data_IF_688550079369
#
_entry.id   IF_688550079369
#
_cell.length_a   1.000
_cell.length_b   1.000
_cell.length_c   1.000
_cell.angle_alpha   90.00
_cell.angle_beta   90.00
_cell.angle_gamma   90.00
#
_symmetry.space_group_name_H-M   'P 1'
#
loop_
_entity.id
_entity.type
_entity.pdbx_description
1 polymer ?
#
# COMPACT_ATOMS: atom_id res chain seq x y z
N UNK A 1 30.34 8.31 7.27
CA UNK A 1 29.10 8.02 7.45
C UNK A 1 28.16 7.57 6.56
N UNK A 2 27.12 6.35 6.88
CA UNK A 2 26.50 6.24 5.52
C UNK A 2 25.04 6.92 5.48
N UNK A 3 24.33 6.77 4.37
CA UNK A 3 23.15 7.64 4.61
C UNK A 3 22.57 5.72 3.88
N UNK A 4 21.15 5.65 4.29
CA UNK A 4 20.39 4.68 4.60
C UNK A 4 19.83 5.11 3.10
N UNK A 5 19.77 4.21 2.29
CA UNK A 5 19.28 4.07 0.96
C UNK A 5 17.84 3.69 0.99
N UNK A 6 16.57 4.42 0.53
CA UNK A 6 15.21 3.96 0.43
C UNK A 6 15.30 3.51 -0.67
N UNK A 7 14.57 2.07 -0.54
CA UNK A 7 14.25 0.78 -2.02
C UNK A 7 12.31 1.15 -2.17
N UNK A 8 12.42 1.43 -3.06
CA UNK A 8 10.85 1.23 -3.13
C UNK A 8 10.14 0.26 -4.36
N UNK A 9 9.92 -1.06 -4.02
CA UNK A 9 10.12 -2.36 -5.53
C UNK A 9 8.76 -2.97 -5.24
N UNK A 10 8.34 -3.70 -6.18
CA UNK A 10 6.68 -4.53 -6.33
C UNK A 10 7.44 -5.81 -4.77
N UNK A 11 6.19 -5.95 -3.98
CA UNK A 11 5.68 -6.77 -3.02
C UNK A 11 6.13 -8.02 -3.75
N UNK A 12 6.72 -9.12 -2.98
CA UNK A 12 7.01 -10.98 -3.68
C UNK A 12 6.12 -11.79 -2.45
N UNK A 13 5.81 -12.81 -2.31
CA UNK A 13 5.17 -13.55 -2.06
C UNK A 13 6.14 -14.03 -0.89
N UNK A 14 7.66 -13.84 -0.83
CA UNK A 14 8.22 -13.79 0.17
C UNK A 14 7.93 -12.64 1.10
N UNK A 15 7.80 -11.53 1.12
CA UNK A 15 7.42 -10.50 1.59
C UNK A 15 6.17 -10.28 1.82
N UNK A 16 5.51 -11.33 1.60
CA UNK A 16 3.60 -11.26 2.55
C UNK A 16 3.67 -11.80 3.79
N UNK A 17 4.52 -12.17 4.57
CA UNK A 17 4.18 -12.47 5.73
C UNK A 17 4.92 -11.26 6.57
N UNK A 18 5.61 -10.20 6.22
CA UNK A 18 6.85 -9.38 6.65
C UNK A 18 5.47 -7.73 6.60
N UNK A 19 4.82 -8.17 5.14
CA UNK A 19 4.00 -7.35 4.90
C UNK A 19 2.71 -6.70 5.66
N UNK A 20 2.50 -8.09 6.41
CA UNK A 20 1.24 -8.06 7.28
C UNK A 20 1.50 -8.30 8.47
N UNK A 21 2.66 -8.14 9.15
CA UNK A 21 2.92 -7.65 9.94
C UNK A 21 3.65 -6.36 10.70
N UNK A 22 4.18 -6.14 9.60
CA UNK A 22 4.25 -4.17 9.54
C UNK A 22 3.12 -3.42 9.44
N UNK A 23 2.22 -3.84 8.89
CA UNK A 23 0.76 -3.59 8.56
C UNK A 23 -0.08 -3.51 10.20
N UNK A 24 -0.23 -4.78 10.52
CA UNK A 24 -0.62 -4.52 11.95
C UNK A 24 -0.35 -3.75 12.97
N UNK A 25 1.49 -4.00 12.89
CA UNK A 25 2.01 -2.86 13.76
C UNK A 25 1.87 -1.31 13.74
N UNK A 26 1.43 -1.35 12.44
CA UNK A 26 1.22 0.35 12.35
C UNK A 26 0.23 0.68 12.65
N UNK A 27 -1.39 -0.19 12.31
CA UNK A 27 -2.29 0.52 12.74
C UNK A 27 -2.95 -0.37 14.04
N UNK A 28 -2.30 -1.06 14.64
CA UNK A 28 -2.39 -1.89 16.22
C UNK A 28 -3.10 -0.55 17.03
N UNK A 29 -3.94 -0.66 17.57
CA UNK A 29 -4.89 -0.03 18.48
C UNK A 29 -4.98 1.84 18.09
N UNK A 30 -4.76 1.79 16.68
CA UNK A 30 -4.55 3.22 16.36
C UNK A 30 -6.08 3.83 16.11
N UNK A 31 -6.93 3.12 15.61
CA UNK A 31 -8.75 3.86 15.21
C UNK A 31 -9.71 2.89 16.46
N UNK A 32 -8.99 1.48 16.47
CA UNK A 32 -10.20 0.51 17.87
C UNK A 32 -9.10 -0.07 18.58
N UNK A 33 -8.96 -1.03 19.15
CA UNK A 33 -8.92 -1.92 19.82
C UNK A 33 -7.61 -2.91 19.34
N UNK A 34 -6.75 -3.39 18.75
CA UNK A 34 -5.99 -4.36 17.89
C UNK A 34 -6.52 -3.69 16.01
N UNK A 35 -6.57 -4.54 15.38
CA UNK A 35 -6.22 -3.47 13.87
C UNK A 35 -7.07 -4.85 13.16
N UNK A 36 -7.89 -4.47 11.83
CA UNK A 36 -8.07 -5.59 10.77
C UNK A 36 -7.47 -5.35 9.79
N UNK A 37 -6.64 -4.38 9.38
CA UNK A 37 -5.80 -3.54 8.29
C UNK A 37 -4.83 -4.98 7.71
N UNK A 38 -4.24 -5.50 8.10
CA UNK A 38 -3.33 -7.12 8.25
C UNK A 38 -4.40 -7.82 7.74
N UNK A 39 -5.57 -8.07 7.69
CA UNK A 39 -6.25 -9.10 7.25
C UNK A 39 -7.49 -8.74 6.13
N UNK A 40 -7.60 -7.26 6.38
CA UNK A 40 -8.23 -7.05 5.04
C UNK A 40 -6.89 -7.16 3.64
N UNK A 41 -5.55 -6.75 4.11
CA UNK A 41 -4.31 -6.59 3.12
C UNK A 41 -4.05 -8.20 2.59
N UNK A 42 -4.31 -9.25 3.49
CA UNK A 42 -4.44 -10.77 3.60
C UNK A 42 -5.46 -11.02 2.68
N UNK A 43 -6.88 -10.66 2.67
CA UNK A 43 -7.88 -10.89 1.31
C UNK A 43 -7.75 -10.10 0.42
N UNK A 44 -7.23 -9.37 -0.39
CA UNK A 44 -6.82 -8.50 -0.96
C UNK A 44 -6.17 -9.22 -1.98
N UNK A 45 -5.12 -9.86 -1.49
CA UNK A 45 -4.30 -10.68 -2.66
C UNK A 45 -4.75 -11.70 -3.17
N UNK A 46 -5.85 -11.93 -2.96
CA UNK A 46 -7.13 -12.96 -3.22
C UNK A 46 -8.20 -13.17 -4.75
N UNK A 47 -8.14 -11.26 -4.32
CA UNK A 47 -9.09 -10.79 -4.69
C UNK A 47 -8.89 -10.33 -6.47
N UNK A 48 -9.59 -10.79 -7.42
CA UNK A 48 -9.58 -10.87 -8.62
C UNK A 48 -9.32 -8.67 -9.08
N UNK A 49 -10.41 -8.06 -8.53
CA UNK A 49 -9.35 -6.51 -8.50
C UNK A 49 -8.39 -5.99 -7.85
N UNK A 50 -7.28 -6.80 -6.96
CA UNK A 50 -6.04 -6.91 -6.44
C UNK A 50 -5.01 -6.19 -8.11
N UNK A 51 -4.03 -5.43 -7.61
CA UNK A 51 -3.04 -4.90 -9.20
C UNK A 51 -1.70 -5.13 -8.41
N UNK A 52 -1.24 -6.26 -8.57
CA UNK A 52 -0.02 -7.05 -8.29
C UNK A 52 0.88 -6.17 -8.75
N UNK A 53 0.90 -5.13 -10.12
CA UNK A 53 2.15 -4.16 -10.16
C UNK A 53 1.88 -2.59 -9.77
N UNK A 54 1.22 -2.53 -9.09
CA UNK A 54 1.26 -1.39 -7.80
C UNK A 54 1.20 -1.85 -6.88
N UNK A 55 1.59 -3.08 -5.93
CA UNK A 55 1.55 -3.52 -4.84
C UNK A 55 3.07 -3.58 -4.07
N UNK A 56 3.63 -2.48 -3.88
CA UNK A 56 4.81 -2.07 -3.06
C UNK A 56 5.32 -1.85 -1.64
N UNK A 57 6.26 -2.39 -1.65
CA UNK A 57 7.05 -2.53 -0.04
C UNK A 57 8.26 -0.89 -0.75
N UNK A 58 8.77 -0.47 0.82
CA UNK A 58 9.73 0.77 0.94
C UNK A 58 10.95 -0.52 1.93
N UNK A 59 11.77 -0.46 2.01
CA UNK A 59 13.18 -0.53 2.94
C UNK A 59 13.70 0.86 2.96
N UNK A 60 14.23 0.88 4.12
CA UNK A 60 15.85 1.48 4.76
C UNK A 60 16.57 1.24 4.48
N UNK A 61 17.55 0.73 4.30
CA UNK A 61 19.16 0.41 4.83
C UNK A 61 18.61 -1.20 4.87
N UNK A 62 18.40 -2.15 4.08
CA UNK A 62 17.72 -3.66 4.15
C UNK A 62 16.53 -3.73 4.70
N UNK A 63 15.89 -2.62 5.53
CA UNK A 63 15.27 -3.13 6.76
C UNK A 63 13.94 -2.85 6.22
N UNK A 64 12.74 -3.93 5.83
CA UNK A 64 11.36 -3.02 5.26
C UNK A 64 10.26 -2.36 6.47
N UNK A 65 10.33 -0.97 5.66
CA UNK A 65 9.42 -0.31 6.81
C UNK A 65 8.07 0.45 6.24
N UNK A 66 7.73 0.39 5.01
CA UNK A 66 6.51 0.87 4.45
C UNK A 66 5.88 -0.10 3.30
N UNK A 67 4.63 -0.31 3.16
CA UNK A 67 4.04 -0.75 2.37
C UNK A 67 2.54 -0.32 1.85
N UNK A 68 2.18 -0.62 0.67
CA UNK A 68 0.97 -0.24 0.21
C UNK A 68 0.45 -1.12 -1.28
N UNK A 69 -0.93 -0.62 -1.39
CA UNK A 69 -1.54 -2.01 -2.13
C UNK A 69 -2.58 -1.32 -2.70
N UNK A 70 -2.55 -1.55 -4.50
CA UNK A 70 -3.52 -0.77 -4.95
C UNK A 70 -5.06 -2.31 -5.24
N UNK A 71 -5.97 -1.65 -5.47
CA UNK A 71 -7.49 -2.45 -5.83
C UNK A 71 -8.14 -1.70 -6.85
N UNK A 72 -8.64 -2.31 -7.74
CA UNK A 72 -9.61 -1.86 -8.89
C UNK A 72 -10.76 -1.86 -8.62
N UNK A 73 -11.01 -0.64 -8.68
CA UNK A 73 -13.27 -0.71 -8.48
C UNK A 73 -13.68 0.62 -9.15
N UNK A 74 -14.99 0.66 -8.63
CA UNK A 74 -15.70 1.17 -10.06
C UNK A 74 -16.60 2.46 -9.41
N UNK A 75 -16.54 3.88 -9.90
CA UNK A 75 -17.79 4.84 -9.62
C UNK A 75 -18.80 4.46 -10.18
N UNK A 76 -20.01 4.51 -9.24
CA UNK A 76 -21.38 4.69 -10.59
C UNK A 76 -21.78 6.52 -10.61
N UNK A 77 -21.84 6.42 -11.66
CA UNK A 77 -22.25 7.54 -12.52
C UNK A 77 -23.88 8.17 -12.15
N UNK A 78 -24.64 9.25 -12.47
CA UNK A 78 -26.53 9.54 -12.22
C UNK A 78 -26.47 9.12 -13.65
N UNK A 79 -25.42 9.25 -14.90
CA UNK A 79 -26.35 8.66 -16.32
C UNK A 79 -26.29 7.22 -16.26
N UNK A 80 -25.88 6.04 -15.38
CA UNK A 80 -26.26 5.40 -15.29
C UNK A 80 -24.17 4.59 -16.20
N UNK A 81 -23.48 5.50 -16.10
CA UNK A 81 -22.01 5.09 -16.69
C UNK A 81 -21.11 4.42 -15.50
N UNK A 82 -20.38 3.41 -15.65
CA UNK A 82 -19.56 3.02 -14.49
C UNK A 82 -17.92 3.55 -14.64
N UNK A 83 -17.40 4.49 -13.82
CA UNK A 83 -15.87 4.64 -13.98
C UNK A 83 -15.17 3.99 -13.25
N UNK A 84 -14.33 3.37 -14.31
CA UNK A 84 -12.86 2.31 -13.34
C UNK A 84 -12.17 3.42 -12.62
N UNK A 85 -11.55 2.54 -11.55
CA UNK A 85 -10.85 3.44 -10.90
C UNK A 85 -9.77 2.42 -10.26
N UNK A 86 -8.73 3.53 -9.51
CA UNK A 86 -7.76 2.09 -8.82
C UNK A 86 -8.10 3.01 -7.27
N UNK A 87 -7.68 2.19 -6.29
CA UNK A 87 -8.20 2.75 -4.76
C UNK A 87 -6.81 2.05 -4.19
N UNK A 88 -6.08 3.04 -3.20
CA UNK A 88 -5.42 2.47 -2.50
C UNK A 88 -5.52 1.88 -1.31
N UNK A 89 -5.38 -0.01 -0.88
CA UNK A 89 -6.03 -0.25 0.41
C UNK A 89 -5.22 0.14 1.68
N UNK A 90 -5.15 -0.20 2.88
CA UNK A 90 -3.73 0.30 3.80
C UNK A 90 -2.87 0.17 3.53
N UNK A 91 -2.23 1.95 3.83
CA UNK A 91 -1.01 1.85 3.60
C UNK A 91 -0.07 1.81 4.72
N UNK A 92 1.09 1.31 5.14
CA UNK A 92 1.44 0.97 6.48
C UNK A 92 2.91 1.29 6.44
N UNK A 93 3.41 2.21 7.45
CA UNK A 93 4.54 2.91 7.95
C UNK A 93 5.38 2.07 9.51
N UNK A 94 5.88 1.34 9.37
CA UNK A 94 6.65 0.83 10.41
C UNK A 94 6.65 1.98 11.89
N UNK A 95 5.93 2.08 13.05
CA UNK A 95 5.89 2.79 14.14
C UNK A 95 7.09 3.56 14.36
N UNK A 96 8.19 2.65 14.19
CA UNK A 96 9.54 3.44 14.46
C UNK A 96 10.06 4.53 13.73
N UNK A 97 9.01 4.34 12.41
CA UNK A 97 9.56 5.28 11.16
C UNK A 97 8.44 6.29 11.06
N UNK A 98 7.30 6.25 11.63
CA UNK A 98 5.88 7.24 11.77
C UNK A 98 6.76 8.90 11.76
N UNK A 99 5.26 9.61 10.87
CA UNK A 99 5.67 11.19 11.03
C UNK A 99 7.26 11.31 10.51
N UNK A 100 8.24 10.50 9.59
CA UNK A 100 9.12 10.81 9.00
C UNK A 100 8.88 11.84 7.42
N UNK A 101 7.50 11.75 6.91
CA UNK A 101 7.52 11.45 5.38
C UNK A 101 7.64 10.15 4.48
N UNK A 102 8.17 9.36 5.16
CA UNK A 102 8.01 8.03 4.47
C UNK A 102 7.01 7.57 3.56
N UNK A 103 5.82 7.74 4.40
CA UNK A 103 4.05 7.06 4.06
C UNK A 103 3.92 8.19 3.03
N UNK A 104 3.96 9.34 2.80
CA UNK A 104 3.84 10.31 1.82
C UNK A 104 4.82 10.29 0.43
N UNK A 105 6.01 9.60 0.85
CA UNK A 105 7.05 9.34 -0.05
C UNK A 105 6.75 8.45 -1.44
N UNK A 106 5.95 7.10 -0.03
CA UNK A 106 5.47 5.67 -0.94
C UNK A 106 4.28 5.77 -1.39
N UNK A 107 3.44 6.91 -1.12
CA UNK A 107 2.08 6.89 -1.53
C UNK A 107 2.35 7.97 -2.83
N UNK A 108 3.03 9.19 -3.09
CA UNK A 108 3.66 9.64 -4.12
C UNK A 108 4.12 8.99 -5.30
N UNK A 109 5.22 7.78 -4.72
CA UNK A 109 5.73 6.78 -5.85
C UNK A 109 4.33 6.08 -6.21
N UNK A 110 3.73 5.42 -5.86
CA UNK A 110 2.78 4.96 -6.51
C UNK A 110 1.71 5.33 -7.14
N UNK A 111 1.36 6.52 -6.64
CA UNK A 111 0.49 7.56 -7.38
C UNK A 111 1.46 7.31 -9.10
N UNK A 112 2.40 8.20 -8.87
CA UNK A 112 2.87 7.98 -10.33
C UNK A 112 2.93 6.77 -11.38
N UNK A 113 3.35 5.87 -10.56
CA UNK A 113 3.25 4.65 -11.29
C UNK A 113 1.69 4.02 -11.77
N UNK A 114 0.46 4.40 -10.83
CA UNK A 114 -0.30 4.37 -11.58
C UNK A 114 -1.20 5.09 -12.39
N UNK A 115 -0.35 6.03 -12.46
CA UNK A 115 -0.57 7.23 -13.32
C UNK A 115 0.18 6.75 -15.10
N UNK A 116 1.04 5.88 -14.67
CA UNK A 116 2.00 5.50 -16.09
C UNK A 116 1.06 4.32 -16.68
N UNK A 117 0.39 3.57 -15.48
CA UNK A 117 -0.61 2.54 -16.44
C UNK A 117 -1.98 2.88 -16.56
N UNK A 118 -1.95 4.18 -16.55
CA UNK A 118 -3.50 4.97 -17.27
C UNK A 118 -4.54 5.00 -15.76
N UNK A 119 -4.32 4.89 -14.86
CA UNK A 119 -4.87 5.15 -14.33
C UNK A 119 -6.00 6.60 -14.23
N UNK A 120 -7.46 6.33 -14.49
CA UNK A 120 -8.19 7.94 -14.58
C UNK A 120 -8.47 8.84 -13.29
N UNK A 121 -8.39 7.85 -12.53
CA UNK A 121 -8.84 8.31 -10.78
C UNK A 121 -8.31 7.40 -9.72
N UNK A 122 -7.69 8.07 -8.74
CA UNK A 122 -7.12 7.35 -7.69
C UNK A 122 -8.18 7.37 -6.55
#
# INVERSE_FOLDING_TARGET
>A
MSEKNIIIRLETKDDYRAVENLTRESFWNVYQPGCMEHYVLHCYRDDPAFVPDLDFVMELGGEMIGQIIYVRSEIDCDDGRKVPIMTFGPIGVAPAYKRQGYGKQLLNYSMEKAKEMGAGAL
#
